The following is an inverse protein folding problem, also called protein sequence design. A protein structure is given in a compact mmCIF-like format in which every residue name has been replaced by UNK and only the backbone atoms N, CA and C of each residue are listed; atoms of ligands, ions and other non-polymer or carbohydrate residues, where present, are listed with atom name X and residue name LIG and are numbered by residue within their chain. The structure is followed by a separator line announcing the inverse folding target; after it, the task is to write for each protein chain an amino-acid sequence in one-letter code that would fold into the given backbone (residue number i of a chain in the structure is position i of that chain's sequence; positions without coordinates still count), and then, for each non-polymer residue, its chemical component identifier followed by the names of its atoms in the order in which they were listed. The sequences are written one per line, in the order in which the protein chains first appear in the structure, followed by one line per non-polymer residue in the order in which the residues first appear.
data_IF_309606538177
#
_entry.id   IF_309606538177
#
_cell.length_a   1.000
_cell.length_b   1.000
_cell.length_c   1.000
_cell.angle_alpha   90.00
_cell.angle_beta   90.00
_cell.angle_gamma   90.00
#
_symmetry.space_group_name_H-M   'P 1'
#
loop_
_entity.id
_entity.type
_entity.pdbx_description
1 polymer ?
#
# COMPACT_ATOMS: atom_id res chain seq x y z
N UNK A 1 -10.09 -13.35 -17.40
CA UNK A 1 -10.85 -13.52 -15.50
C UNK A 1 -10.15 -11.78 -15.16
N UNK A 2 -10.55 -11.04 -14.61
CA UNK A 2 -10.13 -9.82 -14.12
C UNK A 2 -9.29 -9.86 -13.00
N UNK A 3 -7.94 -10.21 -12.59
CA UNK A 3 -6.98 -9.89 -11.33
C UNK A 3 -7.15 -8.49 -10.78
N UNK A 4 -7.69 -9.44 -9.32
CA UNK A 4 -8.29 -7.96 -8.35
C UNK A 4 -6.68 -7.17 -8.14
N UNK A 5 -5.64 -7.91 -7.89
CA UNK A 5 -4.74 -8.05 -7.67
C UNK A 5 -4.21 -6.62 -8.36
N UNK A 6 -4.20 -6.80 -9.78
CA UNK A 6 -3.89 -6.12 -10.84
C UNK A 6 -4.22 -4.15 -10.63
N UNK A 7 -5.55 -4.33 -9.82
CA UNK A 7 -5.20 -2.51 -10.06
C UNK A 7 -4.79 -1.85 -9.10
N UNK A 8 -4.43 -2.56 -7.44
CA UNK A 8 -3.36 -2.16 -6.87
C UNK A 8 -2.09 -2.04 -7.28
N UNK A 9 -1.59 -3.10 -8.10
CA UNK A 9 -0.48 -3.27 -8.44
C UNK A 9 0.33 -2.24 -9.39
N UNK A 10 -1.02 -1.46 -9.27
CA UNK A 10 -0.55 -0.32 -10.68
C UNK A 10 -0.55 1.14 -9.41
N UNK A 11 -1.03 1.23 -8.69
CA UNK A 11 -1.22 2.37 -7.92
C UNK A 11 0.20 2.18 -6.86
N UNK A 12 0.90 1.27 -6.64
CA UNK A 12 1.95 1.09 -6.00
C UNK A 12 2.75 1.42 -6.98
N UNK A 13 3.00 0.56 -8.12
CA UNK A 13 4.32 0.74 -9.22
C UNK A 13 4.30 2.37 -9.28
N UNK A 14 3.11 2.92 -9.94
CA UNK A 14 3.07 4.56 -9.87
C UNK A 14 3.53 5.25 -9.05
N UNK A 15 3.50 5.19 -7.50
CA UNK A 15 4.05 5.54 -6.29
C UNK A 15 5.81 5.32 -6.78
N UNK A 16 6.31 3.67 -6.67
CA UNK A 16 7.08 3.66 -6.92
C UNK A 16 8.24 4.44 -8.35
N UNK A 17 7.48 4.68 -9.09
CA UNK A 17 7.89 5.38 -10.18
C UNK A 17 7.78 7.14 -10.34
N UNK A 18 7.44 7.33 -9.02
CA UNK A 18 6.92 9.01 -8.42
C UNK A 18 6.27 9.62 -9.60
N UNK A 19 5.33 8.98 -10.01
CA UNK A 19 4.03 9.58 -10.58
C UNK A 19 3.03 9.68 -9.71
N UNK A 20 2.56 9.15 -8.78
CA UNK A 20 1.71 9.67 -7.57
C UNK A 20 2.57 9.98 -6.41
N UNK A 21 1.81 10.82 -5.52
CA UNK A 21 2.81 10.67 -3.76
C UNK A 21 2.23 10.05 -3.11
N UNK A 22 2.74 9.92 -1.81
CA UNK A 22 2.41 8.92 -0.60
C UNK A 22 0.94 9.57 -0.33
N UNK A 23 0.70 10.53 -0.34
CA UNK A 23 -0.35 11.36 -0.47
C UNK A 23 -1.95 10.51 -1.36
N UNK A 24 -1.36 10.83 -2.45
CA UNK A 24 -2.43 10.08 -3.70
C UNK A 24 -2.38 8.92 -3.00
N UNK A 25 -1.14 7.72 -3.03
CA UNK A 25 -0.96 6.87 -2.82
C UNK A 25 -2.43 6.01 -2.04
N UNK A 26 -2.51 7.17 -0.97
CA UNK A 26 -2.97 6.09 0.24
C UNK A 26 -4.57 6.70 -0.17
N UNK A 27 -5.32 7.98 -0.32
CA UNK A 27 -6.37 8.24 -0.84
C UNK A 27 -6.76 7.29 -2.20
N UNK A 28 -5.85 7.00 -2.66
CA UNK A 28 -6.42 6.33 -3.50
C UNK A 28 -6.82 4.48 -3.43
N UNK A 29 -5.78 4.29 -2.63
CA UNK A 29 -5.57 2.46 -2.23
C UNK A 29 -7.01 2.60 -1.42
N UNK A 30 -6.86 3.50 -0.41
CA UNK A 30 -8.17 4.14 0.66
C UNK A 30 -9.55 3.25 -0.26
N UNK A 31 -9.96 4.45 -1.12
CA UNK A 31 -10.98 4.13 -1.73
C UNK A 31 -11.39 3.31 -2.75
N UNK A 32 -10.06 2.88 -3.57
CA UNK A 32 -10.29 1.07 -4.04
C UNK A 32 -10.51 0.32 -3.03
N UNK A 33 -9.42 0.49 -1.68
CA UNK A 33 -10.34 -0.83 -1.13
C UNK A 33 -11.64 -0.72 -0.41
N UNK A 34 -12.15 0.36 0.02
CA UNK A 34 -12.95 0.22 0.65
C UNK A 34 -14.49 0.15 -0.78
N UNK A 35 -13.82 0.18 -1.45
CA UNK A 35 -15.66 0.24 -2.72
C UNK A 35 -15.08 -0.95 -3.56
N UNK A 36 -14.21 -1.94 -2.52
CA UNK A 36 -14.06 -3.49 -3.29
C UNK A 36 -15.13 -3.83 -3.35
N UNK A 37 -16.44 -4.48 -4.15
CA UNK A 37 -17.45 -5.50 -3.81
C UNK A 37 -17.06 -6.95 -3.98
N UNK A 38 -15.85 -7.45 -5.09
CA UNK A 38 -15.77 -8.49 -5.35
C UNK A 38 -15.05 -9.48 -3.48
N UNK A 39 -15.51 -10.30 -3.58
CA UNK A 39 -14.46 -11.64 -2.91
C UNK A 39 -13.04 -11.68 -3.04
N UNK A 40 -12.62 -11.08 -1.60
CA UNK A 40 -11.24 -10.89 -1.69
C UNK A 40 -10.64 -12.18 -1.06
N UNK A 41 -10.23 -13.07 -1.52
CA UNK A 41 -8.80 -14.66 -1.21
C UNK A 41 -8.52 -13.53 0.33
N UNK A 42 -8.53 -14.62 1.61
CA UNK A 42 -8.09 -14.00 2.75
C UNK A 42 -6.44 -13.65 2.74
N UNK A 43 -5.53 -13.97 2.14
CA UNK A 43 -3.95 -13.83 1.60
C UNK A 43 -4.19 -12.35 1.37
N UNK A 44 -4.90 -12.29 -0.07
CA UNK A 44 -4.91 -11.20 -0.43
C UNK A 44 -5.07 -9.67 0.74
N UNK A 45 -6.54 -10.40 1.16
CA UNK A 45 -7.18 -9.36 1.51
C UNK A 45 -6.18 -8.40 3.05
N UNK A 46 -5.37 -9.64 3.69
CA UNK A 46 -4.44 -9.52 4.63
C UNK A 46 -3.47 -8.22 3.89
N UNK A 47 -2.77 -8.97 2.82
CA UNK A 47 -1.86 -7.90 1.70
C UNK A 47 -2.39 -6.49 1.99
N UNK A 48 -3.21 -6.63 1.43
CA UNK A 48 -3.94 -5.08 1.13
C UNK A 48 -4.24 -3.79 2.59
N UNK A 49 -4.81 -4.65 3.15
CA UNK A 49 -4.85 -4.74 4.64
C UNK A 49 -4.02 -4.21 5.26
N UNK A 50 -3.01 -4.76 5.62
CA UNK A 50 -1.32 -4.20 5.85
C UNK A 50 -0.70 -3.02 5.21
N UNK A 51 -0.78 -3.56 4.21
CA UNK A 51 -0.29 -2.17 3.20
C UNK A 51 -0.78 -0.78 3.36
N UNK A 52 -2.30 -0.75 3.17
CA UNK A 52 -2.99 0.46 3.73
C UNK A 52 -2.83 0.52 5.31
N UNK A 53 -2.84 0.10 6.07
CA UNK A 53 -2.40 0.50 7.32
C UNK A 53 -1.10 1.15 7.19
N UNK A 54 -0.06 0.64 6.76
CA UNK A 54 1.36 1.57 7.24
C UNK A 54 0.66 2.79 6.26
N UNK A 55 0.20 3.05 5.13
CA UNK A 55 -0.22 4.13 4.09
C UNK A 55 -0.30 4.92 5.42
N UNK A 56 -1.71 4.33 6.02
CA UNK A 56 -2.64 5.55 7.11
C UNK A 56 -1.17 5.97 8.30
N UNK A 57 -0.57 5.24 8.56
CA UNK A 57 0.73 6.06 9.56
C UNK A 57 1.81 6.53 9.25
N UNK A 58 1.51 7.02 7.78
CA UNK A 58 2.38 8.05 7.26
C UNK A 58 2.38 8.92 7.69
N UNK A 59 3.48 9.94 7.24
CA UNK A 59 3.90 11.50 8.27
C UNK A 59 5.03 11.90 7.28
N UNK A 60 4.99 13.40 6.88
CA UNK A 60 6.04 13.81 6.52
C UNK A 60 6.80 14.64 7.70
N UNK A 61 6.10 14.72 8.60
CA UNK A 61 6.42 15.51 10.16
C UNK A 61 7.73 15.07 10.60
N UNK A 62 8.41 15.76 10.73
CA UNK A 62 9.95 15.32 10.80
C UNK A 62 10.10 14.84 12.44
N UNK A 63 9.30 15.58 13.34
CA UNK A 63 9.11 15.72 15.21
C UNK A 63 8.89 14.29 15.09
N UNK A 64 7.42 14.39 14.36
CA UNK A 64 6.59 13.13 14.79
C UNK A 64 7.32 11.72 14.43
N UNK A 65 7.96 11.47 13.27
CA UNK A 65 8.94 10.64 13.27
C UNK A 65 9.81 10.45 14.04
N UNK A 66 10.60 11.68 14.56
CA UNK A 66 11.94 11.72 15.38
C UNK A 66 11.16 11.20 17.48
N UNK A 67 10.21 11.46 17.67
CA UNK A 67 9.50 11.42 18.69
C UNK A 67 8.66 9.95 18.89
N UNK A 68 8.02 9.99 18.06
CA UNK A 68 7.55 8.47 18.02
C UNK A 68 7.70 7.27 16.45
N UNK A 69 9.14 7.13 16.94
CA UNK A 69 9.37 6.47 15.31
C UNK A 69 8.38 4.93 15.22
N UNK A 70 7.63 4.65 16.08
CA UNK A 70 6.94 3.20 15.97
C UNK A 70 5.65 3.47 15.77
N UNK A 71 5.34 4.49 15.51
CA UNK A 71 3.96 5.12 15.09
C UNK A 71 3.65 5.42 13.88
N UNK A 72 5.16 6.00 13.78
CA UNK A 72 4.81 6.72 12.15
C UNK A 72 5.95 6.42 11.39
N UNK A 73 5.77 6.34 10.25
CA UNK A 73 6.42 6.05 8.50
C UNK A 73 6.80 6.71 7.74
N UNK A 74 7.88 7.05 7.60
CA UNK A 74 8.91 8.33 6.66
C UNK A 74 8.14 7.79 5.41
N UNK A 75 8.19 8.49 4.35
CA UNK A 75 8.19 8.01 2.30
C UNK A 75 9.39 7.03 2.70
N UNK A 76 10.62 7.00 2.70
CA UNK A 76 11.56 5.89 2.39
C UNK A 76 10.97 4.69 3.25
N UNK A 77 10.21 4.72 4.62
CA UNK A 77 9.84 3.28 5.05
C UNK A 77 9.21 2.90 4.00
N UNK A 78 7.49 3.64 3.85
CA UNK A 78 6.54 3.03 2.82
C UNK A 78 7.04 2.84 1.42
N UNK A 79 7.98 3.12 0.70
CA UNK A 79 8.74 2.81 -0.51
C UNK A 79 9.00 1.56 -0.54
N UNK A 80 9.60 1.10 1.09
CA UNK A 80 10.50 -0.07 1.25
C UNK A 80 8.70 -1.25 1.29
N UNK A 81 7.96 -0.49 1.85
CA UNK A 81 6.65 -1.38 2.27
C UNK A 81 6.07 -1.17 1.11
N UNK A 82 6.10 -0.84 0.18
CA UNK A 82 5.71 -0.92 -1.20
C UNK A 82 6.24 -1.91 -1.89
N UNK A 83 7.32 -1.71 -2.35
CA UNK A 83 8.43 -2.69 -2.94
C UNK A 83 7.67 -4.33 -2.37
N UNK A 84 7.76 -4.64 -1.10
CA UNK A 84 7.27 -5.75 -0.28
C UNK A 84 6.04 -6.09 -0.90
N UNK A 85 5.28 -5.32 -0.63
CA UNK A 85 3.42 -5.88 -0.89
C UNK A 85 3.47 -5.94 -2.58
N UNK A 86 4.33 -5.75 -2.90
CA UNK A 86 4.06 -5.40 -4.46
C UNK A 86 5.02 -7.27 -4.97
N UNK A 87 5.67 -7.34 -4.38
CA UNK A 87 6.45 -8.81 -4.09
C UNK A 87 5.43 -9.89 -3.68
N UNK A 88 4.84 -9.31 -2.46
CA UNK A 88 3.72 -10.51 -1.67
C UNK A 88 2.52 -10.67 -3.25
N UNK A 89 2.15 -9.75 -3.47
CA UNK A 89 1.24 -9.43 -4.29
C UNK A 89 1.63 -10.56 -6.25
N UNK A 90 2.90 -10.34 -6.53
CA UNK A 90 3.22 -10.92 -7.57
C UNK A 90 3.50 -12.62 -7.12
N UNK A 91 3.58 -12.79 -5.60
CA UNK A 91 3.83 -14.47 -5.70
C UNK A 91 2.46 -14.94 -5.73
N UNK A 92 1.33 -14.14 -4.65
CA UNK A 92 -0.01 -14.84 -5.21
C UNK A 92 -0.33 -15.23 -6.59
N UNK A 93 0.36 -14.60 -7.81
CA UNK A 93 -0.37 -15.09 -9.21
C UNK A 93 0.67 -15.95 -9.89
N UNK A 94 1.66 -16.41 -9.15
CA UNK A 94 1.72 -17.69 -9.19
C UNK A 94 2.05 -18.75 -8.50
N UNK A 95 1.01 -18.82 -7.36
CA UNK A 95 0.65 -19.85 -6.50
C UNK A 95 -0.39 -20.75 -7.68
#
# INVERSE_FOLDING_TARGET
MTDISAGYEKLIESFLARAITVEELRDFFRDKFRHETRPLDEVLSLILDGFLTDLETWTDDEEKLADKPRLYLSEKQIRERAKTALLHLAALKKA
#
